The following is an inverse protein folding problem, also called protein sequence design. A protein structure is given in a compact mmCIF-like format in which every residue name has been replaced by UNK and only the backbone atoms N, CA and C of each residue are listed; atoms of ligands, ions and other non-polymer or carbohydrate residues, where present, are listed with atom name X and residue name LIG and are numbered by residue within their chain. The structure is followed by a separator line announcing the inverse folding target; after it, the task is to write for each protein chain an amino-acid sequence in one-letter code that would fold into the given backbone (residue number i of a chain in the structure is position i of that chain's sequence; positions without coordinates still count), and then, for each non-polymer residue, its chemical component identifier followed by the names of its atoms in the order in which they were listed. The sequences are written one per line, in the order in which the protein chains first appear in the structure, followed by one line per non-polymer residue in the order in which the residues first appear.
data_IF_581259705288
#
_entry.id   IF_581259705288
#
_cell.length_a   1.000
_cell.length_b   1.000
_cell.length_c   1.000
_cell.angle_alpha   90.00
_cell.angle_beta   90.00
_cell.angle_gamma   90.00
#
_symmetry.space_group_name_H-M   'P 1'
#
loop_
_entity.id
_entity.type
_entity.pdbx_description
1 polymer ?
#
# COMPACT_ATOMS: atom_id res chain seq x y z
N UNK A 1 16.60 12.45 2.16
CA UNK A 1 17.84 11.28 1.67
C UNK A 1 17.10 10.36 0.91
N UNK A 2 17.04 10.15 -0.33
CA UNK A 2 16.24 9.39 -1.30
C UNK A 2 17.49 8.26 -1.10
N UNK A 3 17.39 7.46 -0.34
CA UNK A 3 18.27 6.23 -0.42
C UNK A 3 16.97 4.94 -0.73
N UNK A 4 17.64 4.35 -1.90
CA UNK A 4 16.68 3.08 -2.04
C UNK A 4 17.00 2.15 -0.91
N UNK A 5 15.59 1.25 -0.87
CA UNK A 5 16.39 -0.25 -0.39
C UNK A 5 17.26 -0.92 -1.21
N UNK A 6 17.96 -2.32 -0.30
CA UNK A 6 18.40 -3.16 -0.90
C UNK A 6 18.24 -3.37 -2.33
N UNK A 7 17.56 -3.33 -2.75
CA UNK A 7 16.87 -3.62 -4.34
C UNK A 7 16.90 -2.91 -5.23
N UNK A 8 17.27 -1.06 -4.90
CA UNK A 8 16.91 0.39 -5.90
C UNK A 8 15.67 1.00 -6.14
N UNK A 9 14.87 0.15 -5.27
CA UNK A 9 13.07 1.10 -4.99
C UNK A 9 13.65 1.79 -3.79
N UNK A 10 12.88 3.47 -4.01
CA UNK A 10 12.72 4.41 -3.28
C UNK A 10 11.62 4.38 -2.29
N UNK A 11 10.83 3.23 -2.51
CA UNK A 11 10.12 2.98 -1.46
C UNK A 11 9.28 1.79 -1.85
N UNK A 12 8.75 1.08 -0.28
CA UNK A 12 8.14 -0.39 -0.39
C UNK A 12 6.98 -0.50 0.11
N UNK A 13 5.79 -0.84 -0.15
CA UNK A 13 4.61 -1.24 -0.11
C UNK A 13 4.93 -2.11 0.61
N UNK A 14 4.76 -2.44 1.98
CA UNK A 14 3.81 -3.42 2.31
C UNK A 14 2.38 -3.66 2.98
N UNK A 15 2.02 -4.84 2.09
CA UNK A 15 0.25 -4.65 1.71
C UNK A 15 0.15 -5.73 2.68
N UNK A 16 -1.25 -5.30 3.49
CA UNK A 16 -2.00 -5.71 4.25
C UNK A 16 -2.61 -7.02 3.64
N UNK A 17 -2.56 -8.45 4.24
CA UNK A 17 -3.46 -9.18 4.15
C UNK A 17 -3.97 -10.50 5.00
N UNK A 18 -4.13 -10.22 6.31
CA UNK A 18 -5.02 -10.53 7.02
C UNK A 18 -5.91 -11.43 6.75
N UNK A 19 -6.93 -11.04 5.47
CA UNK A 19 -7.72 -12.17 4.95
C UNK A 19 -7.42 -12.70 3.43
N UNK A 20 -6.16 -12.83 3.09
CA UNK A 20 -5.92 -12.75 1.88
C UNK A 20 -6.37 -12.15 0.80
N UNK A 21 -6.27 -10.89 0.83
CA UNK A 21 -7.04 -10.00 -0.35
C UNK A 21 -5.42 -9.67 -1.57
N UNK A 22 -4.47 -10.22 -1.15
CA UNK A 22 -3.46 -9.32 -1.78
C UNK A 22 -3.18 -10.92 -2.63
N UNK A 23 -2.73 -12.46 -1.83
CA UNK A 23 -2.52 -13.55 -2.53
C UNK A 23 -3.76 -14.30 -3.10
N UNK A 24 -5.41 -14.27 -2.88
CA UNK A 24 -6.25 -14.75 -3.52
C UNK A 24 -7.17 -13.97 -3.98
N UNK A 25 -7.04 -12.99 -4.22
CA UNK A 25 -7.83 -12.18 -5.14
C UNK A 25 -7.01 -10.98 -6.01
N UNK A 26 -6.24 -10.69 -5.99
CA UNK A 26 -5.25 -10.36 -6.59
C UNK A 26 -4.04 -11.16 -7.41
N UNK A 27 -3.63 -12.35 -6.50
CA UNK A 27 -2.63 -12.87 -7.14
C UNK A 27 -1.35 -12.74 -7.06
N UNK A 28 -0.81 -11.40 -6.60
CA UNK A 28 0.28 -10.67 -6.35
C UNK A 28 1.11 -11.48 -5.48
N UNK A 29 2.16 -11.83 -6.16
CA UNK A 29 3.84 -12.58 -5.18
C UNK A 29 4.15 -11.78 -5.67
N UNK A 30 4.36 -10.37 -4.43
CA UNK A 30 5.46 -9.33 -4.29
C UNK A 30 5.81 -8.73 -5.26
N UNK A 31 4.79 -8.54 -6.55
CA UNK A 31 5.64 -7.86 -7.93
C UNK A 31 5.78 -6.34 -7.76
N UNK A 32 7.07 -6.12 -8.49
CA UNK A 32 7.42 -4.77 -8.87
C UNK A 32 6.47 -3.55 -9.64
N UNK A 33 5.97 -2.77 -9.08
CA UNK A 33 4.86 -2.03 -9.55
C UNK A 33 5.39 -0.21 -9.54
N UNK A 34 5.00 0.60 -10.83
CA UNK A 34 4.81 1.95 -10.60
C UNK A 34 4.02 2.37 -9.53
N UNK A 35 4.18 3.52 -8.34
CA UNK A 35 3.37 4.27 -7.94
C UNK A 35 2.89 5.48 -8.24
N UNK A 36 2.08 6.33 -7.54
CA UNK A 36 1.73 7.52 -7.60
C UNK A 36 0.56 7.76 -6.75
N UNK A 37 0.56 9.09 -5.87
CA UNK A 37 -0.58 9.52 -4.59
C UNK A 37 -1.58 10.03 -5.65
N UNK A 38 -3.10 9.32 -5.33
CA UNK A 38 -3.83 9.65 -5.39
C UNK A 38 -4.82 9.94 -3.67
N UNK A 39 -5.82 11.02 -4.76
CA UNK A 39 -6.69 11.16 -3.60
C UNK A 39 -7.88 9.85 -2.78
N UNK A 40 -8.08 9.73 -1.81
CA UNK A 40 -8.44 7.90 -1.48
C UNK A 40 -9.79 8.19 -1.56
N UNK A 41 -10.09 7.06 -1.68
CA UNK A 41 -11.83 6.78 -2.18
C UNK A 41 -12.40 7.01 -1.03
N UNK A 42 -13.29 7.70 -1.66
CA UNK A 42 -14.53 7.87 0.03
C UNK A 42 -14.65 7.06 0.97
N UNK A 43 -15.16 5.45 0.79
CA UNK A 43 -15.07 4.85 1.95
C UNK A 43 -13.85 4.95 2.83
N UNK A 44 -12.31 4.71 2.00
CA UNK A 44 -11.31 4.76 2.73
C UNK A 44 -11.20 5.98 3.49
N UNK A 45 -11.50 7.28 2.94
CA UNK A 45 -11.28 8.46 3.74
C UNK A 45 -12.04 8.65 4.60
N UNK A 46 -13.41 7.81 5.02
CA UNK A 46 -14.08 7.83 5.93
C UNK A 46 -13.78 7.09 7.31
N UNK A 47 -13.13 5.93 6.81
CA UNK A 47 -12.55 4.52 7.89
C UNK A 47 -11.15 5.59 8.30
N UNK A 48 -10.52 6.45 7.65
CA UNK A 48 -9.44 7.13 7.76
C UNK A 48 -9.99 8.18 9.20
N UNK A 49 -11.04 8.71 9.16
CA UNK A 49 -11.13 9.80 10.09
C UNK A 49 -12.08 9.44 11.52
N UNK A 50 -11.91 7.83 12.05
CA UNK A 50 -11.88 7.24 12.88
C UNK A 50 -10.91 6.97 13.46
N UNK A 51 -9.48 7.21 12.84
CA UNK A 51 -8.26 6.69 13.54
C UNK A 51 -8.08 7.90 14.25
N UNK A 52 -7.17 7.39 15.46
CA UNK A 52 -6.61 8.55 16.48
C UNK A 52 -5.76 9.66 15.81
N UNK A 53 -5.13 9.28 15.06
CA UNK A 53 -4.35 10.56 13.84
C UNK A 53 -4.61 11.19 13.03
N UNK A 54 -6.12 10.80 12.72
CA UNK A 54 -6.82 11.88 11.73
C UNK A 54 -6.26 13.12 12.22
#
# INVERSE_FOLDING_TARGET
SDQPNSHGYEIHFDLQNNRGQITNNLHWDNPEVTWQRVSCPGDLASKYSQCECH
#
